data_IF_135010926604
#
_entry.id   IF_135010926604
#
_cell.length_a   1.000
_cell.length_b   1.000
_cell.length_c   1.000
_cell.angle_alpha   90.00
_cell.angle_beta   90.00
_cell.angle_gamma   90.00
#
_symmetry.space_group_name_H-M   'P 1'
#
loop_
_entity.id
_entity.type
_entity.pdbx_description
1 polymer ?
#
# COMPACT_ATOMS: atom_id res chain seq x y z
N UNK A 1 9.98 -15.41 -12.85
CA UNK A 1 9.45 -13.99 -13.19
C UNK A 1 10.03 -12.91 -12.56
N UNK A 2 10.94 -11.84 -13.23
CA UNK A 2 11.07 -10.73 -12.39
C UNK A 2 10.51 -9.82 -12.22
N UNK A 3 10.81 -8.99 -11.17
CA UNK A 3 9.75 -8.06 -10.35
C UNK A 3 10.46 -7.32 -10.14
N UNK A 4 10.12 -6.46 -10.98
CA UNK A 4 10.93 -4.68 -10.16
C UNK A 4 9.60 -3.80 -9.70
N UNK A 5 10.30 -3.28 -8.69
CA UNK A 5 9.07 -2.03 -7.95
C UNK A 5 10.18 -0.99 -8.12
N UNK A 6 9.05 0.01 -7.89
CA UNK A 6 9.52 1.23 -8.30
C UNK A 6 8.57 2.43 -8.33
N UNK A 7 8.78 3.42 -8.00
CA UNK A 7 8.00 5.01 -8.01
C UNK A 7 6.85 4.98 -8.48
N UNK A 8 6.09 5.23 -8.52
CA UNK A 8 4.88 5.69 -9.91
C UNK A 8 5.41 6.75 -10.67
N UNK A 9 5.08 6.82 -11.91
CA UNK A 9 5.78 7.22 -12.94
C UNK A 9 4.03 8.27 -13.60
N UNK A 10 4.04 9.59 -14.22
CA UNK A 10 2.93 9.63 -15.20
C UNK A 10 2.36 8.63 -15.90
N UNK A 11 3.23 8.40 -16.50
CA UNK A 11 2.54 7.26 -17.62
C UNK A 11 1.80 5.83 -17.05
N UNK A 12 1.86 6.06 -15.45
CA UNK A 12 1.08 4.84 -14.91
C UNK A 12 -0.14 5.08 -14.57
N UNK A 13 -0.61 6.26 -15.16
CA UNK A 13 -2.12 6.23 -14.43
C UNK A 13 -3.15 4.95 -14.67
N UNK A 14 -3.37 4.90 -15.80
CA UNK A 14 -4.28 3.79 -16.13
C UNK A 14 -4.38 2.33 -15.81
N UNK A 15 -3.20 2.03 -15.70
CA UNK A 15 -2.74 0.48 -14.93
C UNK A 15 -2.91 0.77 -13.62
N UNK A 16 -2.31 1.81 -12.60
CA UNK A 16 -2.46 2.28 -11.56
C UNK A 16 -4.37 2.34 -11.24
N UNK A 17 -4.86 2.74 -11.76
CA UNK A 17 -6.18 3.00 -11.92
C UNK A 17 -6.69 2.15 -11.47
N UNK A 18 -6.82 0.92 -12.89
CA UNK A 18 -7.25 -0.11 -12.98
C UNK A 18 -6.88 -1.10 -11.39
N UNK A 19 -5.78 -1.35 -11.39
CA UNK A 19 -5.72 -1.85 -10.33
C UNK A 19 -6.34 -1.47 -8.81
N UNK A 20 -6.37 -0.22 -8.59
CA UNK A 20 -6.77 0.46 -7.39
C UNK A 20 -8.24 0.60 -7.73
N UNK A 21 -9.04 0.52 -8.80
CA UNK A 21 -10.29 0.38 -8.40
C UNK A 21 -10.66 -1.56 -8.13
N UNK A 22 -10.02 -2.56 -8.81
CA UNK A 22 -10.16 -3.91 -8.54
C UNK A 22 -10.08 -4.22 -6.59
N UNK A 23 -8.68 -3.28 -5.99
CA UNK A 23 -8.81 -3.25 -5.10
C UNK A 23 -9.83 -2.74 -4.29
N UNK A 24 -10.70 -1.55 -4.40
CA UNK A 24 -11.52 -0.64 -4.10
C UNK A 24 -12.66 -2.09 -4.14
N UNK A 25 -12.68 -2.79 -4.88
CA UNK A 25 -14.18 -3.54 -5.53
C UNK A 25 -14.03 -4.80 -4.20
N UNK A 26 -12.51 -5.52 -4.28
CA UNK A 26 -12.58 -6.57 -2.88
C UNK A 26 -12.75 -5.93 -2.25
N UNK A 27 -12.70 -4.71 -1.45
CA UNK A 27 -13.11 -4.39 -0.21
C UNK A 27 -14.41 -3.76 -0.23
N UNK A 28 -15.49 -4.25 -1.38
CA UNK A 28 -16.87 -3.90 -1.34
C UNK A 28 -17.16 -2.38 -1.46
N UNK A 29 -16.04 -1.61 -2.25
CA UNK A 29 -15.62 -0.30 -2.12
C UNK A 29 -16.29 0.61 -3.31
N UNK A 30 -17.25 1.05 -3.65
CA UNK A 30 -17.40 1.83 -5.09
C UNK A 30 -16.33 3.00 -5.33
N UNK A 31 -15.65 2.88 -6.62
CA UNK A 31 -15.00 3.52 -7.06
C UNK A 31 -15.56 5.03 -6.99
N UNK A 32 -16.69 5.22 -6.71
CA UNK A 32 -17.42 6.49 -7.01
C UNK A 32 -17.52 6.99 -5.83
N UNK A 33 -17.68 6.82 -4.43
CA UNK A 33 -17.06 6.44 -2.89
C UNK A 33 -15.78 7.66 -2.70
N UNK A 34 -14.71 7.22 -3.71
CA UNK A 34 -13.41 7.77 -3.42
C UNK A 34 -13.05 8.82 -4.49
N UNK A 35 -12.48 9.76 -4.01
CA UNK A 35 -11.69 10.60 -5.67
C UNK A 35 -10.12 9.98 -5.76
N UNK A 36 -10.48 9.09 -6.60
CA UNK A 36 -9.16 8.71 -7.31
C UNK A 36 -8.50 9.53 -7.91
N UNK A 37 -9.22 10.98 -8.49
CA UNK A 37 -7.95 11.90 -9.48
C UNK A 37 -7.31 12.52 -8.20
N UNK A 38 -7.93 12.93 -7.28
CA UNK A 38 -7.26 13.82 -5.97
C UNK A 38 -6.10 12.60 -5.10
N UNK A 39 -6.64 11.35 -5.38
CA UNK A 39 -5.20 10.98 -4.52
C UNK A 39 -3.81 10.21 -5.92
N UNK A 40 -4.28 10.55 -7.37
CA UNK A 40 -3.28 10.40 -7.75
C UNK A 40 -2.40 11.69 -7.78
N UNK A 41 -3.01 13.03 -8.32
CA UNK A 41 -2.82 14.14 -7.77
C UNK A 41 -1.54 14.26 -6.72
N UNK A 42 -2.06 13.61 -5.64
CA UNK A 42 -0.90 13.25 -4.25
C UNK A 42 -0.18 12.30 -4.48
N UNK A 43 -0.48 11.17 -5.06
CA UNK A 43 0.70 10.20 -5.25
C UNK A 43 1.70 10.79 -6.34
N UNK A 44 2.10 11.73 -7.06
CA UNK A 44 1.99 12.01 -7.99
C UNK A 44 2.74 13.75 -8.19
N UNK A 45 2.45 14.60 -6.88
CA UNK A 45 3.29 15.81 -6.35
C UNK A 45 4.62 15.74 -6.34
N UNK A 46 5.18 16.38 -6.04
CA UNK A 46 7.03 16.85 -6.00
C UNK A 46 7.03 16.81 -4.62
N UNK A 47 6.20 16.96 -3.89
CA UNK A 47 6.46 16.35 -2.27
C UNK A 47 5.06 15.73 -1.56
N UNK A 48 5.27 14.86 -2.25
CA UNK A 48 3.86 13.56 -1.74
C UNK A 48 3.33 13.55 -0.82
N UNK A 49 2.29 13.94 -0.06
CA UNK A 49 2.09 13.75 1.25
C UNK A 49 1.17 11.96 1.13
N UNK A 50 1.04 11.52 0.25
CA UNK A 50 1.14 10.03 0.27
C UNK A 50 2.28 9.30 -0.95
N UNK A 51 2.83 8.69 -0.55
CA UNK A 51 3.63 7.71 -1.22
C UNK A 51 3.15 6.77 -2.33
N UNK A 52 3.53 6.37 -3.07
CA UNK A 52 3.45 4.95 -3.83
C UNK A 52 4.36 4.65 -4.89
N UNK A 53 4.04 3.25 -4.73
CA UNK A 53 5.22 2.26 -5.84
C UNK A 53 3.83 1.52 -6.53
N UNK A 54 4.51 0.77 -7.56
CA UNK A 54 4.05 -0.07 -8.77
C UNK A 54 5.18 -0.93 -8.54
N UNK A 55 4.69 -2.83 -8.72
CA UNK A 55 5.53 -3.75 -9.22
C UNK A 55 5.30 -3.81 -10.73
N UNK A 56 6.29 -4.44 -11.26
CA UNK A 56 5.77 -4.39 -12.79
C UNK A 56 6.78 -5.80 -13.10
N UNK A 57 6.56 -6.33 -14.05
CA UNK A 57 7.01 -7.70 -14.44
C UNK A 57 6.70 -7.45 -16.60
N UNK A 58 7.68 -7.62 -17.19
CA UNK A 58 7.62 -7.74 -18.31
C UNK A 58 6.84 -6.47 -19.00
N UNK A 59 7.23 -5.09 -18.58
CA UNK A 59 6.86 -3.76 -18.68
C UNK A 59 5.51 -3.54 -18.31
N UNK A 60 4.73 -4.81 -17.52
CA UNK A 60 3.03 -4.61 -17.16
C UNK A 60 3.24 -4.31 -15.80
N UNK A 61 2.60 -3.37 -15.15
CA UNK A 61 1.92 -3.19 -13.93
C UNK A 61 1.08 -3.90 -13.46
N UNK A 62 2.06 -4.58 -12.20
CA UNK A 62 0.83 -5.68 -11.51
C UNK A 62 0.61 -5.88 -9.99
N UNK A 63 1.09 -5.19 -9.76
CA UNK A 63 0.64 -4.33 -8.29
C UNK A 63 0.85 -3.20 -7.90
N UNK A 64 0.36 -2.40 -6.51
CA UNK A 64 0.13 -1.35 -6.10
C UNK A 64 0.66 -1.49 -4.88
N UNK A 65 1.29 -0.11 -4.08
CA UNK A 65 1.11 0.20 -2.69
C UNK A 65 1.18 1.59 -2.35
N UNK A 66 0.32 1.93 -1.61
CA UNK A 66 0.21 3.31 -0.90
C UNK A 66 0.69 3.36 0.62
N UNK A 67 1.05 4.39 1.02
CA UNK A 67 2.00 4.21 1.86
C UNK A 67 2.29 6.12 2.61
N UNK A 68 2.28 6.43 3.78
CA UNK A 68 2.70 7.86 4.02
C UNK A 68 3.63 7.40 5.56
N UNK A 69 4.06 8.64 5.48
CA UNK A 69 5.08 8.91 7.12
C UNK A 69 4.13 9.84 8.06
N UNK A 70 3.98 9.13 9.05
CA UNK A 70 2.92 9.61 9.92
C UNK A 70 3.97 10.48 11.19
N UNK A 71 3.30 11.13 12.07
CA UNK A 71 4.22 11.49 13.49
C UNK A 71 3.53 10.39 14.52
N UNK A 72 4.51 10.00 15.65
CA UNK A 72 4.03 9.13 16.15
C UNK A 72 4.33 9.60 17.84
N UNK A 73 3.99 10.04 18.81
CA UNK A 73 3.94 10.27 20.39
C UNK A 73 5.07 9.18 20.58
N UNK A 74 5.72 8.33 20.03
CA UNK A 74 6.42 7.02 20.74
C UNK A 74 7.67 6.57 19.51
N UNK A 75 7.26 7.80 19.13
CA UNK A 75 8.94 7.92 18.18
C UNK A 75 9.06 9.06 18.05
N UNK A 76 10.48 9.62 18.05
CA UNK A 76 11.47 10.76 18.27
C UNK A 76 11.18 11.31 16.79
N UNK A 77 11.38 10.28 15.67
CA UNK A 77 10.53 10.50 14.08
C UNK A 77 9.67 10.22 13.57
N UNK A 78 9.00 9.17 12.92
CA UNK A 78 8.07 8.91 12.42
C UNK A 78 7.49 7.68 12.65
N UNK A 79 6.27 7.05 12.07
CA UNK A 79 5.86 5.85 11.95
C UNK A 79 5.61 5.64 10.33
N UNK A 80 5.92 4.66 9.61
CA UNK A 80 5.31 4.39 8.15
C UNK A 80 4.13 3.34 8.33
N UNK A 81 2.83 4.04 7.89
CA UNK A 81 1.55 3.39 7.82
C UNK A 81 1.57 2.91 6.04
N UNK A 82 1.61 1.64 6.17
CA UNK A 82 1.36 1.06 4.61
C UNK A 82 0.11 0.54 4.71
N UNK A 83 -0.71 1.43 3.79
CA UNK A 83 -2.59 1.96 3.48
C UNK A 83 -2.54 0.85 2.68
N UNK A 84 -2.77 0.85 1.89
CA UNK A 84 -3.14 -0.21 0.73
C UNK A 84 -2.45 -1.20 -0.09
N UNK A 85 -2.86 -1.97 -0.61
CA UNK A 85 -1.44 -3.20 -1.19
C UNK A 85 -2.80 -3.92 -1.94
N UNK A 86 -2.01 -3.71 -3.18
CA UNK A 86 -3.37 -4.72 -4.24
C UNK A 86 -1.96 -5.13 -5.27
N UNK A 87 -2.39 -6.94 -5.87
CA UNK A 87 -1.51 -7.37 -6.79
C UNK A 87 -2.34 -7.96 -7.41
N UNK A 88 -2.38 -7.65 -9.02
CA UNK A 88 -3.35 -8.17 -9.80
C UNK A 88 -3.68 -9.78 -9.64
N UNK A 89 -4.71 -10.21 -10.18
CA UNK A 89 -5.05 -11.49 -9.61
C UNK A 89 -4.23 -12.49 -10.32
N UNK A 90 -4.04 -12.52 -12.02
CA UNK A 90 -3.46 -13.65 -12.38
C UNK A 90 -1.55 -13.62 -11.82
N UNK A 91 -1.26 -12.30 -11.09
CA UNK A 91 0.25 -12.13 -10.52
C UNK A 91 0.24 -12.71 -9.16
N UNK A 92 -0.87 -12.85 -8.51
CA UNK A 92 -0.75 -13.78 -6.98
C UNK A 92 -0.28 -15.03 -6.81
N UNK A 93 1.19 -14.88 -5.71
CA UNK A 93 1.45 -16.16 -5.59
C UNK A 93 2.81 -16.45 -6.06
N UNK A 94 3.06 -14.88 -6.01
CA UNK A 94 4.69 -15.06 -7.19
C UNK A 94 5.66 -13.77 -6.39
N UNK A 95 5.23 -13.97 -5.24
CA UNK A 95 6.04 -12.72 -4.64
C UNK A 95 6.06 -11.30 -4.87
N UNK A 96 5.35 -11.14 -5.61
CA UNK A 96 4.87 -9.79 -5.79
C UNK A 96 4.57 -8.69 -4.20
N UNK A 97 3.60 -9.05 -3.65
CA UNK A 97 3.15 -8.38 -2.53
C UNK A 97 4.65 -8.49 -1.13
N UNK A 98 4.83 -9.31 -1.14
CA UNK A 98 5.99 -8.97 -0.13
C UNK A 98 7.33 -8.25 -0.94
N UNK A 99 7.52 -8.39 -2.75
CA UNK A 99 8.76 -7.21 -2.75
C UNK A 99 8.04 -6.18 -2.69
N UNK A 100 6.79 -5.48 -2.79
CA UNK A 100 6.33 -4.19 -2.05
C UNK A 100 6.44 -4.12 -0.54
N UNK A 101 6.12 -4.58 0.08
CA UNK A 101 6.40 -4.27 1.71
C UNK A 101 8.38 -4.34 1.48
N UNK A 102 8.52 -5.16 1.38
CA UNK A 102 10.57 -4.88 1.21
C UNK A 102 11.02 -3.76 0.79
N UNK A 103 10.54 -2.85 -0.51
CA UNK A 103 10.85 -1.89 -0.78
C UNK A 103 10.07 -0.42 0.00
N UNK A 104 8.84 -0.49 0.62
CA UNK A 104 8.25 0.27 1.79
C UNK A 104 8.89 0.38 3.17
N UNK A 105 9.81 -1.11 3.44
CA UNK A 105 10.13 -1.08 4.53
C UNK A 105 11.65 -0.68 4.28
N UNK A 106 12.50 -0.57 3.29
CA UNK A 106 13.77 -0.19 2.96
C UNK A 106 13.82 1.61 2.83
N UNK A 107 12.21 2.00 2.08
CA UNK A 107 12.25 3.45 2.45
C UNK A 107 11.82 4.20 3.61
N UNK A 108 11.21 3.23 4.53
CA UNK A 108 10.74 3.60 5.83
C UNK A 108 12.10 3.78 6.79
N UNK A 109 12.61 3.05 6.30
CA UNK A 109 14.08 2.58 7.50
C UNK A 109 15.42 4.11 6.65
N UNK A 110 15.14 4.43 5.46
CA UNK A 110 15.86 5.59 5.01
C UNK A 110 15.15 6.92 5.49
N UNK A 111 13.80 7.20 5.79
CA UNK A 111 13.20 8.04 5.92
C UNK A 111 13.41 7.86 7.94
N UNK A 112 13.86 7.21 8.57
CA UNK A 112 14.41 6.71 9.82
C UNK A 112 12.99 6.87 10.74
N UNK A 113 12.10 6.00 9.94
CA UNK A 113 10.88 5.83 11.01
C UNK A 113 11.58 4.25 11.59
N UNK A 114 10.63 4.73 12.93
CA UNK A 114 10.82 3.07 13.84
C UNK A 114 9.95 2.51 13.94
N UNK A 115 8.68 2.09 13.14
CA UNK A 115 7.60 1.57 12.67
C UNK A 115 7.22 1.63 11.63
N UNK A 116 6.67 0.07 10.86
CA UNK A 116 6.38 -0.15 9.27
C UNK A 116 5.30 -0.61 9.79
N UNK A 117 4.01 -0.63 9.80
CA UNK A 117 2.55 -1.08 9.82
C UNK A 117 1.65 -0.95 8.99
N UNK A 118 0.70 -2.06 9.34
CA UNK A 118 -0.59 -1.64 8.38
C UNK A 118 -1.70 -2.76 8.85
N UNK A 119 -2.99 -2.53 8.43
CA UNK A 119 -4.09 -2.90 8.62
C UNK A 119 -4.64 -4.07 7.66
N UNK A 120 -5.19 -4.82 8.21
CA UNK A 120 -6.08 -5.76 7.19
C UNK A 120 -7.22 -7.00 8.18
N UNK A 121 -8.16 -6.93 7.22
CA UNK A 121 -9.16 -7.92 7.79
C UNK A 121 -9.00 -8.92 8.38
N UNK A 122 -9.82 -9.29 9.66
CA UNK A 122 -9.22 -10.59 10.09
C UNK A 122 -9.51 -11.79 9.56
N UNK A 123 -10.67 -11.67 8.50
CA UNK A 123 -10.73 -12.88 7.48
C UNK A 123 -10.00 -13.01 6.60
N UNK A 124 -9.20 -12.52 6.20
CA UNK A 124 -8.20 -12.07 5.03
C UNK A 124 -6.99 -13.34 5.51
N UNK A 125 -7.29 -14.22 5.27
CA UNK A 125 -6.45 -15.44 5.59
C UNK A 125 -5.10 -16.00 4.72
N UNK A 126 -5.79 -15.41 3.55
CA UNK A 126 -4.64 -15.61 2.17
C UNK A 126 -3.33 -14.63 2.71
N UNK A 127 -3.46 -13.68 2.72
CA UNK A 127 -2.85 -12.07 3.08
C UNK A 127 -2.17 -12.59 4.84
N UNK A 128 -2.75 -12.52 5.43
CA UNK A 128 -1.92 -13.02 6.66
C UNK A 128 -1.05 -14.09 6.90
N UNK A 129 -1.15 -14.81 6.16
CA UNK A 129 0.14 -15.81 5.81
C UNK A 129 1.27 -15.53 5.54
N UNK A 130 1.06 -14.62 4.48
CA UNK A 130 2.38 -13.89 3.93
C UNK A 130 2.88 -12.81 5.20
N UNK A 131 2.15 -12.13 6.10
CA UNK A 131 1.82 -10.98 7.00
C UNK A 131 2.55 -11.70 7.70
N UNK A 132 2.42 -13.04 8.36
CA UNK A 132 2.95 -13.60 9.83
C UNK A 132 4.47 -14.07 9.13
N UNK A 133 4.98 -14.01 8.11
CA UNK A 133 6.05 -14.51 7.89
C UNK A 133 7.17 -13.30 8.28
N UNK A 134 5.82 -11.86 7.58
CA UNK A 134 7.46 -10.60 7.39
C UNK A 134 7.50 -9.95 8.68
N UNK A 135 6.51 -9.93 9.53
CA UNK A 135 5.64 -9.33 10.64
C UNK A 135 5.07 -10.19 11.76
N UNK A 136 5.00 -9.17 12.64
CA UNK A 136 4.47 -9.46 14.43
C UNK A 136 3.10 -9.17 13.97
N UNK A 137 2.11 -9.77 14.53
CA UNK A 137 0.78 -9.70 14.51
C UNK A 137 0.53 -8.96 16.35
N UNK A 138 0.34 -7.27 16.12
CA UNK A 138 -0.15 -6.82 17.10
C UNK A 138 -1.33 -7.13 17.75
N UNK A 139 -1.13 -6.83 19.36
CA UNK A 139 -2.45 -7.41 20.40
C UNK A 139 -3.21 -6.01 20.21
N UNK A 140 -2.87 -5.24 19.52
CA UNK A 140 -3.64 -4.07 19.72
C UNK A 140 -5.05 -4.07 18.82
N UNK A 141 -6.07 -3.46 18.93
CA UNK A 141 -7.16 -3.85 18.65
C UNK A 141 -7.61 -2.50 17.83
N UNK A 142 -7.98 -1.92 16.74
CA UNK A 142 -8.69 -0.33 16.25
C UNK A 142 -9.91 -0.32 16.19
N UNK A 143 -10.04 0.71 16.75
CA UNK A 143 -11.75 1.43 17.29
C UNK A 143 -12.10 2.18 15.81
N UNK A 144 -13.03 2.53 15.64
CA UNK A 144 -13.23 3.23 14.40
C UNK A 144 -15.05 3.64 14.74
N UNK A 145 -14.58 5.28 14.53
CA UNK A 145 -15.94 5.87 14.41
C UNK A 145 -16.38 6.98 13.27
N UNK A 146 -17.05 6.95 12.90
CA UNK A 146 -17.61 7.11 11.00
C UNK A 146 -17.62 8.86 11.64
N UNK A 147 -17.31 9.49 11.10
CA UNK A 147 -17.51 11.26 11.11
C UNK A 147 -18.59 11.51 10.16
N UNK A 148 -19.38 12.36 10.58
CA UNK A 148 -20.71 13.07 9.49
C UNK A 148 -19.55 14.73 9.13
N UNK A 149 -19.80 14.75 7.89
CA UNK A 149 -19.43 15.85 7.34
C UNK A 149 -20.47 17.16 6.71
#
# INVERSE_FOLDING_TARGET
MSIAVRQIQAGDKSAWQELYFDYLKFYETSPSDVNSELLWDRLTNSEPQIQGLVAEANGVVIGIVHFHYQLSTWSETSHCYLEDLYVAEGARGKGVAKALIQQVQELAIKQGCTELFWITKESNSIARKLYDKVANLSDFVRYEKKLEQ
#
